data_IF_907389736160
#
_entry.id   IF_907389736160
#
_cell.length_a   1.000
_cell.length_b   1.000
_cell.length_c   1.000
_cell.angle_alpha   90.00
_cell.angle_beta   90.00
_cell.angle_gamma   90.00
#
_symmetry.space_group_name_H-M   'P 1'
#
loop_
_entity.id
_entity.type
_entity.pdbx_description
1 polymer ?
#
# COMPACT_ATOMS: atom_id res chain seq x y z
N UNK A 1 40.19 -8.94 -35.08
CA UNK A 1 39.37 -10.31 -35.00
C UNK A 1 39.90 -10.68 -33.61
N UNK A 2 38.81 -10.55 -32.52
CA UNK A 2 38.49 -11.29 -31.37
C UNK A 2 37.26 -10.24 -30.89
N UNK A 3 36.21 -11.06 -30.60
CA UNK A 3 34.64 -10.41 -30.37
C UNK A 3 34.56 -11.39 -28.77
N UNK A 4 34.32 -10.56 -28.06
CA UNK A 4 34.01 -10.73 -26.80
C UNK A 4 32.77 -10.76 -26.65
N UNK A 5 31.49 -11.69 -26.84
CA UNK A 5 30.62 -11.65 -25.96
C UNK A 5 30.10 -12.03 -25.05
N UNK A 6 29.96 -10.89 -24.15
CA UNK A 6 29.31 -11.38 -23.17
C UNK A 6 27.73 -11.81 -22.92
N UNK A 7 27.48 -12.80 -22.84
CA UNK A 7 26.47 -13.20 -22.64
C UNK A 7 25.33 -12.66 -21.11
N UNK A 8 24.30 -11.91 -21.62
CA UNK A 8 23.05 -11.66 -20.95
C UNK A 8 22.99 -12.95 -20.66
N UNK A 9 22.79 -13.55 -18.65
CA UNK A 9 21.65 -14.30 -18.44
C UNK A 9 20.59 -14.06 -17.99
N UNK A 10 19.90 -13.86 -19.28
CA UNK A 10 18.44 -13.89 -19.00
C UNK A 10 17.39 -14.62 -18.45
N UNK A 11 17.96 -15.17 -17.31
CA UNK A 11 17.54 -17.01 -16.50
C UNK A 11 16.77 -16.23 -15.28
N UNK A 12 16.40 -15.20 -15.13
CA UNK A 12 15.88 -15.34 -13.61
C UNK A 12 14.06 -15.45 -13.20
N UNK A 13 13.18 -14.77 -14.34
CA UNK A 13 12.50 -14.50 -14.29
C UNK A 13 10.99 -15.38 -14.81
N UNK A 14 11.83 -16.90 -14.42
CA UNK A 14 9.87 -17.93 -15.02
C UNK A 14 9.58 -18.27 -13.60
N UNK A 15 8.75 -18.45 -13.77
CA UNK A 15 6.82 -18.88 -13.10
C UNK A 15 7.57 -20.07 -11.93
N UNK A 16 8.59 -21.00 -12.75
CA UNK A 16 9.13 -22.18 -12.17
C UNK A 16 10.22 -21.95 -11.40
N UNK A 17 10.59 -21.62 -11.58
CA UNK A 17 11.99 -20.64 -10.55
C UNK A 17 11.07 -20.03 -9.43
N UNK A 18 10.13 -19.55 -9.35
CA UNK A 18 9.48 -18.46 -8.22
C UNK A 18 8.84 -19.55 -7.05
N UNK A 19 8.18 -20.84 -7.49
CA UNK A 19 7.84 -22.11 -6.74
C UNK A 19 9.33 -22.76 -5.74
N UNK A 20 10.29 -22.32 -6.08
CA UNK A 20 11.36 -23.23 -5.71
C UNK A 20 12.19 -22.21 -4.92
N UNK A 21 11.68 -21.25 -4.56
CA UNK A 21 12.07 -19.42 -3.87
C UNK A 21 10.98 -20.35 -2.36
N UNK A 22 10.22 -20.05 -2.91
CA UNK A 22 9.64 -19.90 -1.18
C UNK A 22 9.73 -21.12 -0.48
N UNK A 23 10.41 -22.35 -1.07
CA UNK A 23 10.66 -23.29 0.18
C UNK A 23 12.03 -22.59 0.97
N UNK A 24 12.59 -21.43 1.01
CA UNK A 24 13.43 -21.46 2.24
C UNK A 24 12.96 -20.56 3.28
N UNK A 25 13.85 -21.17 4.66
CA UNK A 25 13.32 -20.37 5.66
C UNK A 25 12.99 -19.11 5.80
N UNK A 26 11.88 -18.49 6.41
CA UNK A 26 11.72 -17.12 6.23
C UNK A 26 13.13 -16.26 6.78
N UNK A 27 14.12 -16.29 7.91
CA UNK A 27 15.26 -16.05 8.23
C UNK A 27 15.88 -15.62 7.00
N UNK A 28 16.05 -16.42 6.28
CA UNK A 28 16.80 -16.51 4.79
C UNK A 28 16.48 -14.99 4.32
N UNK A 29 15.06 -14.34 4.11
CA UNK A 29 14.54 -13.69 3.34
C UNK A 29 14.67 -12.49 4.22
N UNK A 30 14.35 -12.72 5.28
CA UNK A 30 14.62 -11.33 6.86
C UNK A 30 16.03 -11.11 6.99
N UNK A 31 17.01 -11.45 6.26
CA UNK A 31 18.31 -11.38 6.57
C UNK A 31 18.79 -9.88 6.98
N UNK A 32 19.85 -9.13 7.59
CA UNK A 32 20.05 -8.04 8.03
C UNK A 32 20.68 -7.72 6.25
N UNK A 33 21.09 -8.26 5.49
CA UNK A 33 21.82 -8.11 3.98
C UNK A 33 20.75 -7.82 3.14
N UNK A 34 19.54 -8.51 3.15
CA UNK A 34 18.22 -8.03 2.80
C UNK A 34 17.24 -6.82 3.16
N UNK A 35 17.68 -6.65 4.34
CA UNK A 35 17.04 -5.25 4.73
C UNK A 35 17.27 -4.40 4.55
N UNK A 36 16.53 -3.78 3.80
CA UNK A 36 16.14 -2.33 2.65
C UNK A 36 16.32 -1.02 3.58
N UNK A 37 15.59 -1.10 5.10
CA UNK A 37 14.97 -0.54 5.83
C UNK A 37 14.48 -0.77 7.02
N UNK A 38 14.60 -0.16 8.26
CA UNK A 38 13.97 0.08 9.72
C UNK A 38 13.76 0.91 9.77
N UNK A 39 12.19 1.52 9.39
CA UNK A 39 11.52 2.81 9.94
C UNK A 39 11.16 2.98 11.70
N UNK A 40 10.44 3.79 12.03
CA UNK A 40 9.63 4.14 13.62
C UNK A 40 8.57 3.14 13.42
N UNK A 41 8.19 2.59 11.96
CA UNK A 41 6.98 1.97 11.91
C UNK A 41 6.85 0.28 11.76
N UNK A 42 8.07 -0.36 10.55
CA UNK A 42 8.16 -0.99 10.34
C UNK A 42 9.47 -1.90 9.71
N UNK A 43 10.33 -2.75 9.79
CA UNK A 43 11.21 -3.28 9.10
C UNK A 43 11.06 -3.41 7.55
N UNK A 44 11.48 -3.59 6.51
CA UNK A 44 11.29 -3.53 5.04
C UNK A 44 12.69 -4.52 4.52
N UNK A 45 12.31 -5.51 3.75
CA UNK A 45 13.47 -6.68 3.30
C UNK A 45 12.95 -6.72 1.56
N UNK A 46 13.86 -6.81 0.91
CA UNK A 46 13.82 -7.34 -0.62
C UNK A 46 14.66 -8.28 -1.37
N UNK A 47 14.40 -9.49 -1.65
CA UNK A 47 14.91 -10.67 -2.02
C UNK A 47 14.26 -11.33 -2.91
N UNK A 48 14.86 -12.27 -4.42
CA UNK A 48 14.44 -13.44 -5.41
C UNK A 48 12.95 -12.45 -5.68
N UNK A 49 12.80 -11.03 -5.79
CA UNK A 49 11.48 -10.74 -6.46
C UNK A 49 10.53 -10.97 -5.48
N UNK A 50 10.58 -10.74 -3.88
CA UNK A 50 10.13 -10.28 -3.06
C UNK A 50 10.10 -8.79 -2.38
N UNK A 51 9.15 -8.67 -1.95
CA UNK A 51 8.82 -7.49 -1.04
C UNK A 51 8.03 -7.76 0.49
N UNK A 52 8.87 -7.54 1.54
CA UNK A 52 8.38 -8.21 2.97
C UNK A 52 8.21 -6.84 3.47
N UNK A 53 7.19 -6.52 4.10
CA UNK A 53 7.22 -5.40 4.91
C UNK A 53 6.52 -6.34 6.43
N UNK A 54 7.46 -6.34 7.57
CA UNK A 54 7.37 -6.50 8.83
C UNK A 54 7.09 -5.80 9.83
N UNK A 55 5.93 -5.73 10.80
CA UNK A 55 5.64 -4.77 11.73
C UNK A 55 6.72 -5.02 12.85
N UNK A 56 7.05 -4.29 13.66
CA UNK A 56 8.05 -4.24 14.90
C UNK A 56 7.79 -4.42 15.84
N UNK A 57 8.39 -5.94 16.90
CA UNK A 57 8.17 -5.82 17.78
C UNK A 57 8.15 -5.05 19.56
N UNK A 58 7.45 -5.55 20.09
CA UNK A 58 7.83 -4.56 21.35
C UNK A 58 9.33 -4.20 21.73
N UNK A 59 9.86 -5.16 21.36
CA UNK A 59 11.52 -4.98 21.99
C UNK A 59 12.27 -3.79 21.00
N UNK A 60 11.71 -3.69 20.00
CA UNK A 60 12.50 -3.12 18.64
C UNK A 60 11.63 -1.42 18.37
N UNK A 61 11.03 -1.20 18.95
CA UNK A 61 10.25 0.01 19.51
C UNK A 61 11.10 1.25 19.53
N UNK A 62 11.10 2.69 19.71
CA UNK A 62 12.07 3.40 19.16
C UNK A 62 11.59 4.60 20.43
N UNK A 63 12.48 5.03 21.16
CA UNK A 63 12.68 6.12 21.97
C UNK A 63 12.92 7.47 21.57
N UNK A 64 11.97 8.12 21.14
CA UNK A 64 12.49 9.84 20.90
C UNK A 64 12.17 10.30 22.21
N UNK A 65 12.52 11.71 21.52
CA UNK A 65 11.96 12.92 22.15
C UNK A 65 10.58 13.37 23.32
N UNK A 66 9.87 12.55 22.47
CA UNK A 66 8.39 12.52 23.26
C UNK A 66 7.94 11.12 23.82
N UNK A 67 9.17 10.24 24.34
CA UNK A 67 9.15 8.99 24.67
C UNK A 67 8.94 7.77 23.98
N UNK A 68 8.30 6.78 24.44
CA UNK A 68 8.66 5.48 23.58
C UNK A 68 7.46 5.44 22.06
N UNK A 69 7.91 5.43 20.87
CA UNK A 69 7.49 5.38 20.02
C UNK A 69 6.97 4.06 19.69
N UNK A 70 5.24 4.21 20.05
CA UNK A 70 4.28 2.95 19.69
C UNK A 70 3.92 2.82 18.15
N UNK A 71 3.93 1.74 16.85
CA UNK A 71 3.30 2.20 15.65
C UNK A 71 1.93 1.93 16.17
N UNK A 72 1.60 2.69 15.29
CA UNK A 72 -0.11 3.19 15.83
C UNK A 72 -0.62 2.31 14.44
N UNK A 73 -1.59 1.25 15.05
CA UNK A 73 -2.32 -0.06 13.91
C UNK A 73 -1.19 -0.79 13.20
N UNK A 74 -0.03 -0.85 13.83
CA UNK A 74 0.80 -1.44 12.59
C UNK A 74 0.47 -2.39 12.01
N UNK A 75 0.16 -3.94 13.00
CA UNK A 75 -0.20 -5.01 12.61
C UNK A 75 -1.62 -4.89 11.60
N UNK A 76 -2.38 -4.50 12.01
CA UNK A 76 -3.73 -4.32 11.36
C UNK A 76 -4.08 -3.44 10.10
N UNK A 77 -3.08 -2.69 9.98
CA UNK A 77 -2.45 -1.94 8.94
C UNK A 77 -1.85 -2.95 7.53
N UNK A 78 -1.06 -3.71 8.38
CA UNK A 78 -0.44 -5.16 6.85
C UNK A 78 -1.57 -5.57 6.58
N UNK A 79 -2.54 -6.31 7.88
CA UNK A 79 -3.86 -6.99 8.13
C UNK A 79 -4.68 -6.74 6.68
N UNK A 80 -5.07 -5.31 6.69
CA UNK A 80 -5.66 -4.62 5.64
C UNK A 80 -4.50 -4.52 4.42
N UNK A 81 -3.87 -4.31 4.20
CA UNK A 81 -3.30 -4.47 2.64
C UNK A 81 -3.55 -5.86 2.37
N UNK A 82 -3.09 -6.60 3.48
CA UNK A 82 -3.04 -8.16 2.79
C UNK A 82 -4.28 -8.18 1.73
N UNK A 83 -5.27 -8.29 3.06
CA UNK A 83 -6.86 -8.54 2.27
C UNK A 83 -7.39 -7.70 1.16
N UNK A 84 -7.33 -6.44 1.14
CA UNK A 84 -7.01 -5.42 -0.18
C UNK A 84 -6.30 -5.87 -1.27
N UNK A 85 -5.67 -6.62 -1.40
CA UNK A 85 -4.74 -6.63 -2.42
C UNK A 85 -5.26 -8.15 -2.93
N UNK A 86 -5.58 -9.59 -2.07
CA UNK A 86 -6.41 -10.39 -2.51
C UNK A 86 -8.06 -9.98 -2.85
N UNK A 87 -8.24 -9.09 -2.16
CA UNK A 87 -9.68 -8.82 -2.19
C UNK A 87 -10.14 -8.19 -3.77
N UNK A 88 -8.88 -7.36 -4.47
CA UNK A 88 -8.63 -6.19 -5.50
C UNK A 88 -8.46 -7.24 -6.72
N UNK A 89 -7.66 -8.45 -6.74
CA UNK A 89 -7.29 -9.15 -7.37
C UNK A 89 -8.38 -10.13 -8.03
N UNK A 90 -9.26 -10.43 -7.07
CA UNK A 90 -10.57 -11.47 -7.21
C UNK A 90 -11.79 -10.79 -7.92
N UNK A 91 -11.70 -9.35 -7.71
CA UNK A 91 -13.07 -8.56 -8.27
C UNK A 91 -12.79 -7.97 -9.33
N UNK A 92 -11.63 -7.61 -9.55
CA UNK A 92 -10.72 -6.49 -10.79
C UNK A 92 -9.70 -6.75 -11.28
N UNK A 93 -9.51 -5.84 -12.33
CA UNK A 93 -8.20 -5.97 -12.87
C UNK A 93 -7.31 -4.98 -12.78
N UNK A 94 -7.38 -4.44 -11.96
CA UNK A 94 -6.46 -3.44 -11.16
C UNK A 94 -4.96 -3.77 -10.81
N UNK A 95 -4.10 -3.37 -11.39
CA UNK A 95 -2.62 -3.99 -11.15
C UNK A 95 -1.99 -3.70 -9.95
N UNK A 96 -2.00 -5.38 -9.36
CA UNK A 96 -1.84 -4.60 -7.89
C UNK A 96 -0.84 -6.11 -7.29
N UNK A 97 0.08 -6.07 -6.68
CA UNK A 97 1.07 -7.38 -6.30
C UNK A 97 -0.09 -8.35 -5.51
N UNK A 98 0.68 -9.91 -5.92
CA UNK A 98 0.47 -11.38 -5.46
C UNK A 98 0.61 -10.64 -3.71
N UNK A 99 0.08 -11.51 -3.32
CA UNK A 99 0.00 -11.51 -1.69
C UNK A 99 0.62 -12.90 -1.72
N UNK A 100 2.02 -13.54 -1.42
CA UNK A 100 2.66 -14.73 -0.55
C UNK A 100 2.30 -15.32 0.57
N UNK A 101 2.19 -14.35 0.92
CA UNK A 101 2.15 -14.97 2.97
C UNK A 101 1.80 -13.50 3.69
N UNK A 102 1.01 -13.93 4.68
CA UNK A 102 0.55 -12.79 5.50
C UNK A 102 0.24 -13.39 7.16
N UNK A 103 1.55 -13.06 7.96
CA UNK A 103 0.73 -14.15 9.19
C UNK A 103 1.73 -13.45 9.96
N UNK A 104 1.90 -13.85 11.18
CA UNK A 104 2.39 -13.52 12.40
C UNK A 104 3.63 -14.26 13.07
N UNK A 105 4.55 -14.12 13.55
CA UNK A 105 6.04 -15.05 13.46
C UNK A 105 6.34 -14.38 14.92
N UNK A 106 6.37 -14.51 16.32
CA UNK A 106 7.23 -13.96 17.06
C UNK A 106 6.83 -12.18 17.46
N UNK A 107 5.20 -12.01 17.74
CA UNK A 107 5.10 -10.59 17.93
C UNK A 107 5.31 -9.61 16.81
N UNK A 108 5.93 -10.08 15.44
CA UNK A 108 5.48 -9.59 14.28
C UNK A 108 4.72 -10.14 13.49
N UNK A 109 3.78 -9.18 12.67
CA UNK A 109 3.25 -9.51 11.47
C UNK A 109 3.98 -9.72 10.52
N UNK A 110 3.61 -9.85 9.41
CA UNK A 110 5.06 -10.18 7.79
C UNK A 110 3.89 -9.98 6.84
N UNK A 111 3.88 -9.35 6.35
CA UNK A 111 3.21 -9.00 4.92
C UNK A 111 4.39 -9.48 3.42
N UNK A 112 4.27 -10.35 2.71
CA UNK A 112 5.39 -10.83 1.81
C UNK A 112 4.24 -10.88 0.56
N UNK A 113 4.72 -9.70 -0.53
CA UNK A 113 4.09 -9.60 -1.68
C UNK A 113 5.20 -9.64 -2.86
N UNK A 114 4.38 -9.70 -4.17
CA UNK A 114 5.77 -9.40 -5.38
C UNK A 114 6.03 -8.22 -5.48
N UNK A 115 7.25 -8.12 -5.66
CA UNK A 115 7.76 -6.59 -6.23
C UNK A 115 8.16 -6.83 -7.83
N UNK A 116 8.01 -5.62 -8.07
CA UNK A 116 8.06 -4.98 -9.57
C UNK A 116 9.26 -3.62 -9.57
N UNK A 117 9.87 -4.14 -10.54
CA UNK A 117 10.86 -3.53 -10.31
C UNK A 117 10.65 -2.84 -12.16
N UNK A 118 10.79 -1.14 -11.83
CA UNK A 118 10.80 -0.28 -12.23
C UNK A 118 10.45 0.87 -11.67
N UNK A 119 10.67 2.44 -12.48
CA UNK A 119 10.49 3.82 -12.01
C UNK A 119 8.73 4.15 -11.15
N UNK A 120 9.07 4.74 -10.23
CA UNK A 120 7.75 4.85 -9.76
C UNK A 120 7.22 6.52 -10.08
N UNK A 121 5.79 6.78 -10.62
CA UNK A 121 5.21 7.72 -11.03
C UNK A 121 6.08 8.97 -11.20
N UNK A 122 6.44 9.16 -9.87
CA UNK A 122 7.69 10.77 -9.27
C UNK A 122 8.92 10.46 -9.93
N UNK A 123 9.14 9.61 -10.33
CA UNK A 123 10.14 9.66 -11.03
C UNK A 123 10.36 10.17 -12.52
N UNK A 124 9.46 9.87 -12.80
CA UNK A 124 8.91 10.29 -14.68
C UNK A 124 9.13 11.68 -14.75
N UNK A 125 9.36 12.46 -15.86
CA UNK A 125 8.89 13.48 -16.75
C UNK A 125 7.61 14.02 -16.84
N UNK A 126 7.13 15.24 -16.96
CA UNK A 126 5.24 15.61 -16.78
C UNK A 126 4.97 15.29 -17.80
N UNK A 127 5.76 14.86 -19.10
CA UNK A 127 4.76 14.15 -20.32
C UNK A 127 4.46 12.96 -20.11
N UNK A 128 5.21 12.13 -19.76
CA UNK A 128 5.13 10.51 -19.08
C UNK A 128 4.31 10.50 -18.26
N UNK A 129 4.31 11.22 -16.62
CA UNK A 129 3.13 11.49 -15.82
C UNK A 129 1.84 11.65 -16.59
N UNK A 130 1.68 12.05 -17.04
CA UNK A 130 -0.06 13.15 -17.81
C UNK A 130 -0.14 11.67 -18.59
N UNK A 131 0.61 10.46 -19.32
CA UNK A 131 0.14 9.79 -19.55
C UNK A 131 -0.22 8.58 -18.61
N UNK A 132 0.29 8.36 -17.71
CA UNK A 132 0.06 7.65 -16.55
C UNK A 132 -0.68 8.08 -15.40
N UNK A 133 -1.02 9.00 -15.61
CA UNK A 133 -2.14 9.56 -14.95
C UNK A 133 -3.83 9.20 -15.69
N UNK A 134 -3.60 9.39 -16.53
CA UNK A 134 -4.54 8.82 -17.62
C UNK A 134 -4.95 7.53 -17.52
N UNK A 135 -3.98 6.85 -17.27
CA UNK A 135 -4.37 5.24 -17.07
C UNK A 135 -4.61 4.81 -15.29
N UNK A 136 -4.04 5.64 -14.78
CA UNK A 136 -4.41 5.66 -13.25
C UNK A 136 -5.84 6.07 -13.10
N UNK A 137 -6.55 7.18 -13.81
CA UNK A 137 -7.76 7.41 -13.79
C UNK A 137 -8.78 6.44 -14.16
N UNK A 138 -8.28 5.44 -15.23
CA UNK A 138 -9.05 4.12 -15.73
C UNK A 138 -9.11 3.12 -14.19
N UNK A 139 -8.15 3.08 -13.68
CA UNK A 139 -8.34 2.16 -12.83
C UNK A 139 -9.19 2.96 -11.37
N UNK A 140 -9.07 3.73 -11.28
CA UNK A 140 -9.43 4.55 -10.40
C UNK A 140 -11.19 4.43 -10.49
N UNK A 141 -11.56 5.20 -12.01
CA UNK A 141 -12.51 4.37 -12.12
C UNK A 141 -13.62 3.16 -11.96
N UNK A 142 -12.48 2.08 -12.29
CA UNK A 142 -12.75 0.48 -11.62
C UNK A 142 -13.34 0.61 -10.26
N UNK A 143 -12.23 1.11 -10.08
CA UNK A 143 -11.93 0.58 -8.03
C UNK A 143 -13.52 1.25 -7.89
N UNK A 144 -14.30 2.53 -8.38
CA UNK A 144 -15.19 3.34 -7.52
C UNK A 144 -16.29 2.84 -7.71
N UNK A 145 -16.42 1.70 -8.61
CA UNK A 145 -17.41 0.73 -8.95
C UNK A 145 -18.00 -0.58 -8.22
N UNK A 146 -16.72 -0.50 -7.30
CA UNK A 146 -16.61 -1.37 -6.52
C UNK A 146 -17.28 -0.84 -4.93
N UNK A 147 -18.83 -1.03 -4.57
CA UNK A 147 -19.07 -0.87 -3.59
C UNK A 147 -19.49 -1.50 -2.19
N UNK A 148 -19.72 -1.06 -1.27
CA UNK A 148 -20.13 -1.23 -0.20
C UNK A 148 -21.08 -0.68 0.45
N UNK A 149 -22.46 -1.36 1.84
CA UNK A 149 -22.91 -1.03 2.56
C UNK A 149 -22.36 -0.05 4.13
N UNK A 150 -20.76 -0.48 3.75
CA UNK A 150 -20.40 -0.90 5.44
C UNK A 150 -18.52 -0.28 5.08
N UNK A 151 -18.20 0.70 6.01
CA UNK A 151 -16.93 1.06 5.38
C UNK A 151 -16.25 0.08 6.55
N UNK A 152 -14.81 0.29 5.86
CA UNK A 152 -13.39 -0.70 6.24
C UNK A 152 -12.90 -1.08 5.49
N UNK A 153 -12.00 -1.84 5.49
CA UNK A 153 -10.80 -2.88 4.48
C UNK A 153 -12.20 -4.12 4.11
N UNK A 154 -11.83 -5.11 3.44
CA UNK A 154 -12.57 -6.36 3.13
C UNK A 154 -12.56 -7.31 4.21
N UNK A 155 -11.47 -7.13 5.40
CA UNK A 155 -12.11 -7.45 6.74
C UNK A 155 -12.68 -7.11 7.68
N UNK A 156 -13.66 -5.86 7.27
CA UNK A 156 -13.85 -5.24 8.23
C UNK A 156 -13.18 -4.35 9.52
N UNK A 157 -11.76 -4.38 8.88
CA UNK A 157 -10.91 -3.15 9.89
C UNK A 157 -10.85 -2.21 9.23
N UNK A 158 -11.18 -0.98 10.11
CA UNK A 158 -11.17 0.36 9.86
C UNK A 158 -9.66 0.93 9.93
N UNK A 159 -9.01 1.14 9.23
CA UNK A 159 -8.01 2.41 8.98
C UNK A 159 -8.43 3.55 8.61
N UNK A 160 -8.17 4.95 8.70
CA UNK A 160 -8.54 6.24 8.23
C UNK A 160 -7.14 6.09 7.50
N UNK A 161 -7.18 7.24 6.60
CA UNK A 161 -6.07 7.56 6.14
C UNK A 161 -5.21 8.27 6.59
N UNK A 162 -3.94 8.41 5.99
CA UNK A 162 -2.70 8.72 7.20
C UNK A 162 -3.05 9.96 7.51
N UNK A 163 -3.08 10.95 6.59
CA UNK A 163 -3.87 12.20 7.10
C UNK A 163 -4.52 12.50 7.91
N UNK A 164 -6.02 11.64 8.43
CA UNK A 164 -6.16 11.61 9.33
C UNK A 164 -5.68 11.15 10.66
N UNK A 165 -5.09 9.72 10.67
CA UNK A 165 -4.48 9.09 11.74
C UNK A 165 -3.18 10.38 12.50
N UNK A 166 -2.32 10.89 11.88
CA UNK A 166 -1.54 12.19 12.38
C UNK A 166 -2.19 12.97 12.79
N UNK A 167 -3.26 13.41 12.69
CA UNK A 167 -3.59 14.18 13.37
C UNK A 167 -4.87 13.54 14.51
N UNK A 168 -4.88 12.59 14.83
CA UNK A 168 -5.72 12.27 16.34
C UNK A 168 -4.75 11.35 16.97
N UNK A 169 -5.55 10.70 18.01
CA UNK A 169 -4.47 9.95 19.16
C UNK A 169 -5.45 8.51 19.39
N UNK A 170 -6.58 8.60 18.67
CA UNK A 170 -8.09 6.91 19.02
C UNK A 170 -7.02 5.95 17.81
N UNK A 171 -7.06 4.51 18.41
CA UNK A 171 -6.58 3.55 17.12
C UNK A 171 -8.25 2.80 17.08
N UNK A 172 -9.34 3.49 17.71
CA UNK A 172 -10.47 2.47 17.73
C UNK A 172 -11.48 3.32 16.70
N UNK A 173 -12.00 2.58 15.40
CA UNK A 173 -12.80 3.25 14.54
C UNK A 173 -13.61 2.48 13.96
N UNK A 174 -14.78 2.50 14.74
CA UNK A 174 -16.19 1.41 14.47
C UNK A 174 -16.66 1.97 13.10
N UNK A 175 -17.03 0.75 12.36
CA UNK A 175 -17.81 0.84 10.47
C UNK A 175 -18.93 1.49 11.13
N UNK A 176 -18.84 2.31 9.92
CA UNK A 176 -20.52 2.83 9.72
C UNK A 176 -20.87 2.27 8.78
N UNK A 177 -22.05 1.92 8.77
CA UNK A 177 -23.30 1.70 7.87
C UNK A 177 -24.29 2.87 7.27
N UNK A 178 -24.74 1.96 5.78
CA UNK A 178 -25.54 2.95 5.15
C UNK A 178 -26.81 2.21 4.65
N UNK A 179 -27.93 3.02 4.31
CA UNK A 179 -28.62 1.87 3.86
C UNK A 179 -28.71 1.58 2.18
N UNK A 180 -27.79 2.42 1.33
CA UNK A 180 -27.56 1.92 0.10
C UNK A 180 -25.99 2.04 0.08
N UNK A 181 -25.80 1.08 -1.21
CA UNK A 181 -23.84 0.55 -1.47
C UNK A 181 -23.59 2.26 -1.44
N UNK A 182 -23.49 3.32 -1.02
CA UNK A 182 -22.75 4.29 -1.03
C UNK A 182 -21.20 4.76 -0.94
N UNK A 183 -20.62 3.68 -0.43
CA UNK A 183 -19.08 3.20 -0.19
C UNK A 183 -18.81 3.15 -1.01
N UNK A 184 -18.05 3.44 -1.81
CA UNK A 184 -17.12 3.15 -2.35
C UNK A 184 -14.94 2.45 -2.50
N UNK A 185 -14.43 1.37 -3.03
CA UNK A 185 -13.60 1.32 -2.27
C UNK A 185 -12.60 2.27 -2.93
N UNK A 186 -12.01 2.68 -1.89
CA UNK A 186 -10.61 4.25 -2.09
C UNK A 186 -9.22 3.24 -1.59
N UNK A 187 -8.51 3.60 -2.01
CA UNK A 187 -6.44 3.56 -1.83
C UNK A 187 -6.39 4.10 -0.59
N UNK A 188 -6.80 5.78 -0.39
CA UNK A 188 -6.81 6.48 0.58
C UNK A 188 -5.48 7.05 0.66
N UNK A 189 -3.99 6.63 0.01
CA UNK A 189 -3.07 7.07 0.07
C UNK A 189 -2.14 7.26 -1.42
N UNK A 190 -2.95 7.33 -2.19
CA UNK A 190 -2.00 7.09 -3.95
C UNK A 190 -1.86 8.58 -4.25
N UNK A 191 -0.14 8.55 -3.83
CA UNK A 191 0.68 9.05 -4.13
C UNK A 191 1.34 8.62 -5.66
N UNK A 192 2.41 9.56 -6.23
CA UNK A 192 3.06 9.13 -7.32
C UNK A 192 3.86 8.13 -6.98
N UNK A 193 4.70 8.18 -5.65
CA UNK A 193 5.33 6.80 -5.44
C UNK A 193 4.88 5.78 -4.99
N UNK A 194 3.54 4.99 -4.90
CA UNK A 194 2.83 4.46 -5.00
C UNK A 194 2.21 3.41 -6.40
N UNK A 195 2.95 4.05 -7.25
CA UNK A 195 2.59 3.63 -9.19
C UNK A 195 3.68 3.34 -9.65
N UNK A 196 4.24 2.15 -10.08
CA UNK A 196 5.11 1.45 -10.41
C UNK A 196 4.65 1.07 -11.75
N UNK A 197 5.74 2.05 -12.68
CA UNK A 197 5.11 1.67 -14.50
C UNK A 197 6.58 0.78 -15.12
N UNK A 198 5.75 0.37 -16.34
CA UNK A 198 7.13 -0.31 -16.98
C UNK A 198 7.52 0.90 -17.78
N UNK A 199 9.11 0.77 -17.57
CA UNK A 199 10.18 1.58 -18.41
C UNK A 199 9.80 2.32 -19.55
N UNK A 200 9.69 1.26 -20.02
CA UNK A 200 9.74 1.18 -21.92
C UNK A 200 8.84 1.34 -22.81
N UNK A 201 6.96 0.90 -22.17
CA UNK A 201 5.94 1.79 -22.50
C UNK A 201 4.90 2.33 -21.43
N UNK A 202 5.26 2.50 -20.80
CA UNK A 202 5.05 3.48 -19.35
C UNK A 202 3.57 2.87 -19.04
N UNK A 203 3.12 1.51 -19.11
CA UNK A 203 2.30 0.84 -18.54
C UNK A 203 2.66 0.87 -17.03
N UNK A 204 1.36 1.03 -16.38
CA UNK A 204 1.26 0.81 -14.96
C UNK A 204 1.48 -0.76 -14.45
N UNK A 205 2.23 -1.40 -14.15
CA UNK A 205 2.69 -2.83 -13.19
C UNK A 205 2.29 -2.88 -12.08
N UNK A 206 2.05 -2.16 -11.43
CA UNK A 206 1.18 -2.33 -10.07
C UNK A 206 1.02 -0.52 -9.23
N UNK A 207 -0.07 -0.99 -8.68
CA UNK A 207 -0.66 0.40 -7.81
C UNK A 207 -0.27 -0.61 -6.43
N UNK A 208 0.70 0.01 -5.63
CA UNK A 208 1.15 -0.47 -4.13
C UNK A 208 0.56 0.49 -2.96
N UNK A 209 1.16 -0.24 -1.63
CA UNK A 209 0.83 0.58 -0.42
C UNK A 209 -0.94 0.61 -0.31
N UNK A 210 -1.40 -0.18 -0.40
CA UNK A 210 -2.99 -0.02 -0.28
C UNK A 210 -3.40 -0.43 1.77
N UNK A 211 -2.64 -0.03 2.73
CA UNK A 211 -3.09 -0.37 4.07
C UNK A 211 -3.52 0.49 4.86
N UNK A 212 -4.14 1.52 4.10
CA UNK A 212 -5.27 2.06 4.43
C UNK A 212 -6.56 2.38 3.59
N UNK A 213 -6.22 1.44 3.01
CA UNK A 213 -7.76 0.60 1.50
C UNK A 213 -8.64 0.41 2.23
N UNK A 214 -9.59 0.61 1.57
CA UNK A 214 -11.36 0.08 2.62
C UNK A 214 -12.65 1.24 1.74
N UNK A 215 -13.92 0.26 2.17
CA UNK A 215 -15.14 1.27 1.94
C UNK A 215 -15.14 2.53 1.86
N UNK A 216 -15.32 3.87 1.58
CA UNK A 216 -15.36 4.93 2.45
C UNK A 216 -16.37 5.86 1.44
N UNK A 217 -16.86 6.63 1.81
CA UNK A 217 -17.56 7.90 0.88
C UNK A 217 -16.52 8.03 -0.32
N UNK A 218 -16.77 8.45 -1.55
CA UNK A 218 -15.55 8.96 -2.60
C UNK A 218 -14.80 10.13 -2.09
N UNK A 219 -15.11 11.04 -1.60
CA UNK A 219 -14.41 12.48 -1.17
C UNK A 219 -13.03 11.82 -0.92
N UNK A 220 -13.20 10.79 -0.04
CA UNK A 220 -11.86 10.29 1.03
C UNK A 220 -10.69 9.77 0.13
N UNK A 221 -10.84 9.78 -1.30
CA UNK A 221 -10.06 9.20 -2.65
C UNK A 221 -9.28 10.66 -2.95
N UNK A 222 -8.58 11.42 -2.50
CA UNK A 222 -7.57 12.61 -2.84
C UNK A 222 -7.06 12.03 -3.85
N UNK A 223 -6.77 13.14 -4.98
CA UNK A 223 -6.04 12.86 -5.64
C UNK A 223 -4.31 13.35 -5.63
N UNK A 224 -3.62 13.04 -5.27
CA UNK A 224 -2.01 13.17 -4.48
C UNK A 224 -1.41 12.79 -5.69
N UNK A 225 -1.78 11.81 -6.50
CA UNK A 225 -0.74 11.68 -7.42
C UNK A 225 -0.65 12.55 -8.80
N UNK A 226 -1.47 13.73 -9.11
CA UNK A 226 -1.36 14.93 -9.56
C UNK A 226 -0.40 15.85 -9.17
N UNK A 227 0.42 15.57 -8.36
CA UNK A 227 1.61 16.15 -7.54
C UNK A 227 2.13 15.29 -7.30
N UNK A 228 3.82 15.76 -6.92
CA UNK A 228 4.84 15.53 -6.38
C UNK A 228 4.61 16.00 -4.28
N UNK A 229 4.88 14.67 -3.44
CA UNK A 229 5.03 15.05 -2.23
C UNK A 229 3.97 14.04 -1.93
N UNK A 230 3.96 14.52 -0.09
CA UNK A 230 2.87 13.23 0.62
C UNK A 230 1.53 13.57 0.42
N UNK A 231 1.22 12.40 0.92
CA UNK A 231 -0.59 12.41 0.77
C UNK A 231 -1.18 13.06 1.90
N UNK A 232 -0.51 14.18 2.64
CA UNK A 232 -1.86 15.18 3.07
C UNK A 232 -1.67 16.63 2.48
N UNK A 233 -2.51 17.64 2.78
CA UNK A 233 -2.52 19.03 2.35
C UNK A 233 -0.95 19.33 2.64
N UNK A 234 -0.68 19.97 1.31
CA UNK A 234 0.58 21.28 1.61
C UNK A 234 -0.25 22.88 1.04
N UNK A 235 1.19 23.54 1.47
CA UNK A 235 1.02 24.34 1.78
C UNK A 235 0.02 25.73 0.77
N UNK A 236 -1.15 25.93 1.28
CA UNK A 236 -2.43 26.58 0.42
C UNK A 236 -3.81 25.59 -0.23
N UNK A 237 -3.43 24.08 -0.22
CA UNK A 237 -4.10 23.20 -0.59
C UNK A 237 -5.03 23.69 0.85
N UNK A 238 -6.35 23.20 0.20
CA UNK A 238 -7.73 22.91 1.00
C UNK A 238 -7.40 21.62 2.18
N UNK A 239 -7.26 21.46 3.39
CA UNK A 239 -7.32 20.15 4.33
C UNK A 239 -8.75 19.95 4.36
N UNK A 240 -8.94 18.69 4.00
CA UNK A 240 -9.84 17.37 4.13
C UNK A 240 -9.99 17.09 5.27
N UNK A 241 -9.20 16.68 6.10
CA UNK A 241 -9.30 16.32 7.33
C UNK A 241 -10.51 16.39 8.34
N UNK A 242 -10.68 17.77 8.43
CA UNK A 242 -12.02 18.09 9.32
C UNK A 242 -13.51 17.40 8.70
N UNK A 243 -13.55 17.75 7.10
CA UNK A 243 -14.63 16.72 6.50
C UNK A 243 -14.59 15.46 6.98
N UNK A 244 -13.42 14.67 6.51
CA UNK A 244 -13.53 13.29 7.29
C UNK A 244 -13.47 12.68 8.26
N UNK A 245 -13.00 13.65 9.39
CA UNK A 245 -13.31 13.31 10.83
C UNK A 245 -14.74 13.65 10.98
N UNK A 246 -15.43 14.97 10.40
CA UNK A 246 -17.01 14.74 10.79
C UNK A 246 -17.85 13.62 10.61
N UNK A 247 -17.54 12.83 9.13
CA UNK A 247 -17.98 11.78 8.65
C UNK A 247 -17.63 10.58 9.46
N UNK A 248 -16.23 10.49 10.17
CA UNK A 248 -15.51 9.15 10.51
C UNK A 248 -16.13 9.45 12.26
N UNK A 249 -16.55 10.55 13.21
CA UNK A 249 -17.27 10.30 14.28
C UNK A 249 -18.63 10.82 14.04
N UNK A 250 -19.54 10.53 12.96
CA UNK A 250 -21.01 10.71 13.00
C UNK A 250 -21.29 9.33 13.84
N UNK A 251 -22.01 9.29 14.74
CA UNK A 251 -22.43 8.21 15.53
C UNK A 251 -23.55 7.54 14.31
N UNK A 252 -23.37 6.20 14.17
CA UNK A 252 -24.32 6.03 13.28
C UNK A 252 -26.09 5.56 13.98
N UNK A 253 -26.69 6.18 12.90
CA UNK A 253 -28.41 6.61 13.47
C UNK A 253 -28.62 5.04 13.89
N UNK A 254 -28.69 4.55 15.07
CA UNK A 254 -29.21 3.69 15.31
C UNK A 254 -31.32 3.52 14.91
#
# INVERSE_FOLDING_TARGET
MTSSNFAHDDGSDSPENFEKNLARPLSYYTSSEKCIGITAERAYYHSDGLFIKRSLRPSEYKVGYKGLHIPRLGKERLQNEAESLRFLRRVSNIPVPVVYGAFEIDDSFFLITEFFDGPAMSELDEEQKRGVAAELNRHLATLHEIKSQETGGPSGIVIPPYRVMHQTSTDIWPALTSANPEYVFCHNDLSQQNVIVDPQSLKIKAIIDWEYAGFFPEYFEARFYERLGPSVAIDGEHDDVPKLLQFLNAKGDE
#
